data_IF_733548699084
#
_entry.id   IF_733548699084
#
_cell.length_a   1.000
_cell.length_b   1.000
_cell.length_c   1.000
_cell.angle_alpha   90.00
_cell.angle_beta   90.00
_cell.angle_gamma   90.00
#
_symmetry.space_group_name_H-M   'P 1'
#
loop_
_entity.id
_entity.type
_entity.pdbx_description
1 polymer ?
#
# COMPACT_ATOMS: atom_id res chain seq x y z
N UNK A 1 0.77 24.38 12.42
CA UNK A 1 0.05 24.29 11.80
C UNK A 1 -1.33 23.52 12.95
N UNK A 2 -2.60 24.39 12.52
CA UNK A 2 -3.84 23.88 13.04
C UNK A 2 -4.39 22.82 12.12
N UNK A 3 -4.12 21.60 12.50
CA UNK A 3 -4.89 20.37 11.97
C UNK A 3 -6.66 20.76 12.01
N UNK A 4 -7.13 20.49 10.87
CA UNK A 4 -8.64 21.23 11.03
C UNK A 4 -8.85 19.44 10.90
N UNK A 5 -8.94 19.08 12.12
CA UNK A 5 -9.18 17.74 12.85
C UNK A 5 -10.75 16.96 12.23
N UNK A 6 -11.44 18.14 12.27
CA UNK A 6 -12.90 17.91 12.18
C UNK A 6 -13.28 17.98 10.33
N UNK A 7 -12.25 17.77 10.07
CA UNK A 7 -12.19 17.70 8.10
C UNK A 7 -12.92 16.45 7.96
N UNK A 8 -14.07 16.65 6.68
CA UNK A 8 -14.56 15.24 6.93
C UNK A 8 -13.87 13.89 5.36
N UNK A 9 -13.28 13.11 6.00
CA UNK A 9 -12.32 12.00 5.29
C UNK A 9 -12.71 11.24 4.73
N UNK A 10 -12.93 10.77 3.58
CA UNK A 10 -13.15 9.62 2.76
C UNK A 10 -11.91 8.82 2.57
N UNK A 11 -12.28 7.27 3.37
CA UNK A 11 -10.94 6.40 2.68
C UNK A 11 -12.03 5.21 2.13
N UNK A 12 -10.98 4.83 1.10
CA UNK A 12 -11.59 3.62 0.44
C UNK A 12 -10.63 2.54 0.35
N UNK A 13 -10.92 1.59 0.67
CA UNK A 13 -10.28 0.09 0.73
C UNK A 13 -10.06 0.42 2.49
N UNK A 14 -10.88 0.91 3.20
CA UNK A 14 -10.32 1.36 4.57
C UNK A 14 -10.39 -0.33 5.57
N UNK A 15 -11.11 -1.06 4.85
CA UNK A 15 -10.77 -2.97 5.49
C UNK A 15 -9.54 -3.43 5.47
N UNK A 16 -8.60 -2.76 4.23
CA UNK A 16 -7.32 -3.95 4.15
C UNK A 16 -5.89 -2.99 4.24
N UNK A 17 -5.33 -3.66 4.51
CA UNK A 17 -3.98 -3.25 5.62
C UNK A 17 -3.45 -1.57 5.87
N UNK A 18 -2.89 -0.80 4.78
CA UNK A 18 -3.07 0.24 4.94
C UNK A 18 -3.96 1.08 5.77
N UNK A 19 -5.46 1.11 5.07
CA UNK A 19 -6.61 1.50 5.41
C UNK A 19 -6.79 1.36 6.53
N UNK A 20 -7.01 -0.16 7.56
CA UNK A 20 -7.08 0.05 8.95
C UNK A 20 -6.15 0.72 9.43
N UNK A 21 -4.93 0.55 9.67
CA UNK A 21 -3.67 1.39 10.17
C UNK A 21 -3.81 2.94 9.85
N UNK A 22 -4.07 3.66 8.76
CA UNK A 22 -4.46 4.33 8.27
C UNK A 22 -5.84 5.10 9.46
N UNK A 23 -7.07 4.71 9.44
CA UNK A 23 -8.22 4.48 10.22
C UNK A 23 -7.92 4.73 11.83
N UNK A 24 -7.00 4.02 12.25
CA UNK A 24 -6.46 3.58 13.68
C UNK A 24 -5.38 5.21 14.18
N UNK A 25 -4.60 5.76 13.15
CA UNK A 25 -3.86 6.63 13.15
C UNK A 25 -4.63 7.72 12.97
N UNK A 26 -5.22 8.40 12.49
CA UNK A 26 -6.56 9.47 12.40
C UNK A 26 -7.42 9.43 13.56
N UNK A 27 -7.69 8.61 13.84
CA UNK A 27 -8.56 8.24 15.57
C UNK A 27 -7.75 9.26 16.27
N UNK A 28 -6.42 8.27 16.23
CA UNK A 28 -5.49 8.23 16.98
C UNK A 28 -5.15 9.85 17.51
N UNK A 29 -4.58 10.54 15.89
CA UNK A 29 -4.19 11.71 16.13
C UNK A 29 -5.64 13.09 15.86
N UNK A 30 -6.70 12.45 16.48
CA UNK A 30 -7.98 13.88 16.75
C UNK A 30 -8.68 13.56 15.73
N UNK A 31 -8.60 12.76 14.19
CA UNK A 31 -9.67 13.10 13.05
C UNK A 31 -11.05 12.43 13.54
N UNK A 32 -12.32 13.14 13.15
CA UNK A 32 -13.80 12.91 13.98
C UNK A 32 -14.46 12.05 12.76
N UNK A 33 -14.23 12.73 11.69
CA UNK A 33 -15.42 12.53 10.66
C UNK A 33 -14.46 11.82 9.47
N UNK A 34 -14.81 10.77 9.85
CA UNK A 34 -13.98 9.28 9.07
C UNK A 34 -15.17 8.30 7.97
N UNK A 35 -15.57 8.34 7.08
CA UNK A 35 -16.09 7.43 6.20
C UNK A 35 -15.29 6.65 5.75
N UNK A 36 -15.52 4.96 5.73
CA UNK A 36 -14.82 4.10 4.81
C UNK A 36 -15.60 3.66 4.00
N UNK A 37 -14.95 3.41 2.47
CA UNK A 37 -15.73 2.56 1.41
C UNK A 37 -14.74 0.97 1.15
N UNK A 38 -15.45 0.06 1.15
CA UNK A 38 -14.62 -1.17 1.01
C UNK A 38 -15.52 -2.42 0.61
N UNK A 39 -15.22 -3.06 -0.48
CA UNK A 39 -16.00 -4.38 -0.67
C UNK A 39 -16.04 -5.22 0.58
N UNK A 40 -15.12 -5.34 1.12
CA UNK A 40 -15.15 -6.08 2.35
C UNK A 40 -15.64 -5.50 3.60
N UNK A 41 -16.29 -6.69 4.41
CA UNK A 41 -16.47 -5.98 5.64
C UNK A 41 -15.69 -5.51 6.67
N UNK A 42 -15.96 -4.57 7.33
CA UNK A 42 -15.37 -3.53 8.38
C UNK A 42 -15.14 -4.31 10.18
N UNK A 43 -14.49 -5.11 9.91
CA UNK A 43 -14.06 -6.46 10.93
C UNK A 43 -13.11 -5.81 12.22
N UNK A 44 -13.26 -4.36 12.55
CA UNK A 44 -12.15 -3.51 13.27
C UNK A 44 -13.23 -3.19 14.44
N UNK A 45 -13.43 -3.97 15.89
CA UNK A 45 -14.23 -3.22 17.14
C UNK A 45 -13.94 -2.18 17.40
N UNK A 46 -12.43 -2.33 17.38
CA UNK A 46 -11.94 -1.01 18.26
C UNK A 46 -11.81 0.35 17.95
N UNK A 47 -12.22 0.18 16.28
CA UNK A 47 -12.34 1.50 15.47
C UNK A 47 -14.05 1.80 15.04
N UNK A 48 -14.55 0.48 14.95
CA UNK A 48 -16.00 0.51 14.16
C UNK A 48 -16.96 1.41 14.50
N UNK A 49 -16.76 1.67 15.60
CA UNK A 49 -18.10 3.09 16.05
C UNK A 49 -17.55 4.39 16.26
N UNK A 50 -16.53 4.82 15.25
CA UNK A 50 -15.76 6.07 15.48
C UNK A 50 -15.39 6.21 13.65
N UNK A 51 -16.47 5.44 13.18
CA UNK A 51 -16.25 5.73 11.34
C UNK A 51 -17.77 5.46 11.10
N UNK A 52 -17.80 6.21 9.88
CA UNK A 52 -19.05 5.41 9.49
C UNK A 52 -18.69 4.73 8.11
N UNK A 53 -18.75 4.07 8.26
CA UNK A 53 -18.82 2.01 7.16
C UNK A 53 -19.53 2.58 6.20
N UNK A 54 -19.44 2.21 4.75
CA UNK A 54 -20.34 1.74 3.51
C UNK A 54 -19.67 0.70 2.72
N UNK A 55 -20.18 -0.20 2.86
CA UNK A 55 -19.88 -1.48 1.93
C UNK A 55 -20.55 -1.04 0.23
N UNK A 56 -18.77 -1.05 -0.57
CA UNK A 56 -19.62 -0.81 -1.71
C UNK A 56 -17.52 -0.55 -2.70
N UNK A 57 -18.17 -1.02 -3.71
CA UNK A 57 -17.22 -1.34 -4.75
C UNK A 57 -16.51 0.20 -4.99
N UNK A 58 -15.16 0.23 -5.42
CA UNK A 58 -15.11 1.68 -5.94
C UNK A 58 -15.24 1.56 -7.78
N UNK A 59 -15.61 0.91 -8.60
CA UNK A 59 -15.60 0.35 -9.52
C UNK A 59 -16.91 0.64 -9.82
N UNK A 60 -17.97 1.20 -8.61
CA UNK A 60 -19.52 1.80 -8.96
C UNK A 60 -19.67 2.69 -8.17
N UNK A 61 -19.91 3.54 -8.95
CA UNK A 61 -19.99 5.10 -9.29
C UNK A 61 -21.41 5.61 -8.07
N UNK A 62 -22.27 4.67 -8.14
CA UNK A 62 -23.63 5.05 -7.22
C UNK A 62 -23.13 5.03 -5.52
N UNK A 63 -22.37 3.83 -5.08
CA UNK A 63 -21.48 3.50 -3.77
C UNK A 63 -20.37 4.89 -3.71
N UNK A 64 -20.09 5.41 -4.41
CA UNK A 64 -19.21 6.31 -4.34
C UNK A 64 -20.01 7.96 -4.12
N UNK A 65 -20.93 7.86 -4.41
CA UNK A 65 -21.48 9.35 -4.48
C UNK A 65 -22.45 9.17 -3.16
N UNK A 66 -23.16 7.61 -2.86
CA UNK A 66 -23.53 7.64 -1.56
C UNK A 66 -22.13 7.86 -0.34
N UNK A 67 -21.41 7.33 -0.85
CA UNK A 67 -19.90 7.56 0.54
C UNK A 67 -19.19 8.81 0.62
N UNK A 68 -19.54 9.80 -0.65
CA UNK A 68 -18.66 11.07 -0.79
C UNK A 68 -19.88 12.35 -0.28
N UNK A 69 -20.61 11.91 0.67
CA UNK A 69 -22.26 12.97 0.31
C UNK A 69 -21.27 14.43 1.17
N UNK A 70 -20.81 14.70 2.35
CA UNK A 70 -20.10 15.49 2.62
C UNK A 70 -18.08 15.80 2.35
N UNK A 71 -18.00 14.66 2.05
CA UNK A 71 -16.34 14.86 1.99
C UNK A 71 -15.58 15.85 1.23
N UNK A 72 -14.80 16.18 2.10
CA UNK A 72 -13.64 17.43 1.89
C UNK A 72 -12.16 16.53 1.66
N UNK A 73 -12.12 15.43 1.94
CA UNK A 73 -10.61 14.73 1.36
C UNK A 73 -10.74 14.04 1.23
N UNK A 74 -10.40 13.15 0.03
CA UNK A 74 -10.65 11.49 -0.07
C UNK A 74 -9.07 11.20 -0.52
N UNK A 75 -8.44 9.92 0.43
CA UNK A 75 -7.50 9.14 0.73
C UNK A 75 -7.56 7.52 0.08
N UNK A 76 -7.53 7.90 -1.17
CA UNK A 76 -7.56 6.59 -2.33
C UNK A 76 -6.50 5.25 -2.08
N UNK A 77 -7.19 4.65 -0.73
CA UNK A 77 -6.10 3.03 -0.44
C UNK A 77 -6.86 2.29 -1.67
N UNK A 78 -7.81 1.62 -2.02
CA UNK A 78 -8.40 0.66 -2.71
C UNK A 78 -7.33 0.24 -3.52
N UNK A 79 -6.83 -0.89 -3.60
CA UNK A 79 -6.42 -1.35 -4.41
C UNK A 79 -6.70 -3.16 -4.94
N UNK A 80 -6.28 -3.27 -5.71
CA UNK A 80 -6.06 -4.63 -6.33
C UNK A 80 -4.24 -5.72 -5.78
N UNK A 81 -4.14 -6.78 -5.33
CA UNK A 81 -3.17 -7.27 -5.31
C UNK A 81 -2.47 -7.19 -6.26
N UNK A 82 -0.84 -7.61 -6.24
CA UNK A 82 -0.37 -8.10 -7.47
C UNK A 82 -0.38 -9.28 -8.10
N UNK A 83 -1.26 -10.40 -7.23
CA UNK A 83 -1.59 -11.77 -7.46
C UNK A 83 -3.03 -11.83 -8.04
N UNK A 84 -3.80 -10.91 -8.11
CA UNK A 84 -4.85 -10.80 -8.39
C UNK A 84 -4.93 -11.12 -9.99
N UNK A 85 -5.76 -11.42 -10.69
CA UNK A 85 -5.89 -11.13 -12.39
C UNK A 85 -5.63 -10.40 -12.82
N UNK A 86 -5.63 -9.71 -13.95
CA UNK A 86 -4.61 -8.56 -14.67
C UNK A 86 -6.16 -8.03 -15.08
N UNK A 87 -7.37 -8.22 -15.37
CA UNK A 87 -8.94 -8.35 -15.04
C UNK A 87 -9.43 -7.18 -14.08
N UNK A 88 -8.94 -7.55 -13.05
CA UNK A 88 -9.40 -7.32 -11.73
C UNK A 88 -8.37 -6.16 -11.05
N UNK A 89 -7.20 -6.27 -11.41
CA UNK A 89 -6.20 -4.92 -11.23
C UNK A 89 -6.50 -4.01 -11.95
N UNK A 90 -6.59 -4.29 -13.43
CA UNK A 90 -6.56 -2.79 -14.09
C UNK A 90 -8.16 -2.25 -13.97
N UNK A 91 -9.32 -3.02 -13.84
CA UNK A 91 -10.50 -2.53 -13.21
C UNK A 91 -10.43 -2.07 -12.30
N UNK A 92 -9.91 -2.22 -10.92
CA UNK A 92 -9.90 -1.35 -9.72
C UNK A 92 -8.78 -0.09 -9.91
N UNK A 93 -7.48 -0.96 -10.39
CA UNK A 93 -6.82 0.44 -10.24
C UNK A 93 -6.68 1.43 -11.19
N UNK A 94 -7.27 0.80 -12.43
CA UNK A 94 -7.66 2.39 -13.71
C UNK A 94 -8.93 2.83 -13.28
N UNK A 95 -9.77 2.06 -13.59
CA UNK A 95 -11.02 1.88 -13.81
C UNK A 95 -11.95 3.17 -12.29
N UNK A 96 -11.39 2.43 -10.89
CA UNK A 96 -11.72 2.57 -9.77
C UNK A 96 -11.53 4.06 -9.46
N UNK A 97 -9.97 4.46 -9.66
CA UNK A 97 -9.24 5.74 -9.53
C UNK A 97 -10.29 6.55 -10.33
N UNK A 98 -10.03 6.03 -11.66
CA UNK A 98 -11.15 7.47 -12.52
C UNK A 98 -13.07 7.77 -11.85
N UNK A 99 -13.16 6.46 -11.74
CA UNK A 99 -14.45 7.18 -10.96
C UNK A 99 -14.14 7.96 -9.80
N UNK A 100 -13.82 7.45 -8.42
CA UNK A 100 -13.47 8.61 -7.57
C UNK A 100 -12.60 9.84 -7.78
N UNK A 101 -12.15 10.13 -8.47
CA UNK A 101 -11.52 11.16 -8.82
C UNK A 101 -12.75 12.63 -9.91
N UNK A 102 -13.91 11.22 -10.47
CA UNK A 102 -14.50 12.03 -11.25
C UNK A 102 -16.00 12.99 -10.52
N UNK A 103 -15.79 11.48 -9.09
CA UNK A 103 -17.24 12.33 -8.21
C UNK A 103 -16.12 13.08 -7.25
N UNK A 104 -15.42 12.88 -7.03
CA UNK A 104 -14.42 14.12 -6.08
C UNK A 104 -14.38 15.01 -6.81
N UNK A 105 -14.07 15.25 -8.14
CA UNK A 105 -14.25 16.40 -8.18
C UNK A 105 -15.55 16.95 -9.34
N UNK A 106 -16.64 16.24 -9.30
CA UNK A 106 -17.65 16.79 -9.10
C UNK A 106 -18.46 17.14 -7.64
N UNK A 107 -18.12 16.34 -6.86
CA UNK A 107 -18.48 16.87 -5.08
C UNK A 107 -17.51 18.19 -4.43
N UNK A 108 -16.36 18.44 -5.41
CA UNK A 108 -15.79 19.77 -5.26
C UNK A 108 -15.08 19.38 -3.83
N UNK A 109 -14.12 18.23 -3.87
CA UNK A 109 -13.32 17.70 -2.87
C UNK A 109 -11.89 18.55 -2.65
N UNK A 110 -11.74 19.10 -1.74
CA UNK A 110 -10.62 19.69 -1.68
C UNK A 110 -9.05 19.24 -1.66
N UNK A 111 -9.25 17.70 -1.69
CA UNK A 111 -7.60 17.04 -1.56
C UNK A 111 -8.31 15.36 -1.94
N UNK A 112 -7.47 15.16 -2.89
CA UNK A 112 -7.23 13.84 -3.36
C UNK A 112 -5.73 13.13 -2.88
N UNK A 113 -5.97 12.06 -1.97
CA UNK A 113 -4.39 11.66 -2.08
C UNK A 113 -4.55 10.14 -2.63
N UNK A 114 -3.64 10.04 -3.79
CA UNK A 114 -3.91 8.66 -4.02
C UNK A 114 -2.42 7.74 -3.88
N UNK A 115 -2.80 6.28 -3.40
CA UNK A 115 -1.22 5.36 -2.83
C UNK A 115 -1.39 4.45 -3.91
N UNK A 116 0.03 5.17 -4.83
CA UNK A 116 0.42 4.70 -5.45
C UNK A 116 1.64 3.48 -5.17
N UNK A 117 2.55 3.32 -5.98
CA UNK A 117 3.91 2.50 -5.87
C UNK A 117 4.80 2.68 -6.36
N UNK A 118 6.58 2.29 -5.45
CA UNK A 118 7.50 2.27 -6.34
C UNK A 118 7.56 1.23 -7.82
N UNK A 119 6.42 0.16 -7.47
CA UNK A 119 6.30 -0.47 -8.57
C UNK A 119 6.24 0.14 -9.61
N UNK A 120 5.88 1.42 -9.79
CA UNK A 120 5.65 2.21 -11.11
C UNK A 120 7.25 2.61 -12.08
N UNK A 121 8.43 2.48 -11.17
CA UNK A 121 9.59 2.27 -11.61
C UNK A 121 10.13 1.11 -12.36
N UNK A 122 9.30 -0.18 -11.94
CA UNK A 122 9.83 -1.63 -12.46
C UNK A 122 11.08 -1.91 -12.25
N UNK A 123 12.25 -2.22 -13.11
CA UNK A 123 13.28 -2.64 -12.77
C UNK A 123 14.16 -1.50 -12.52
N UNK A 124 14.79 -0.95 -11.74
CA UNK A 124 15.47 0.27 -11.86
C UNK A 124 16.82 -0.24 -12.10
N UNK A 125 17.77 0.68 -12.97
CA UNK A 125 19.10 0.53 -13.19
C UNK A 125 20.25 0.96 -12.38
N UNK A 126 19.52 2.20 -11.42
CA UNK A 126 20.33 3.35 -10.99
C UNK A 126 19.19 3.25 -9.51
N UNK A 127 20.04 3.77 -8.06
CA UNK A 127 19.43 4.17 -6.97
C UNK A 127 20.19 5.55 -6.54
N UNK A 128 19.55 6.30 -5.67
CA UNK A 128 18.47 6.60 -5.72
C UNK A 128 17.44 6.75 -6.45
N UNK A 129 16.33 6.53 -6.20
CA UNK A 129 14.59 6.72 -7.26
C UNK A 129 14.34 8.26 -7.07
N UNK A 130 14.12 8.94 -8.09
CA UNK A 130 13.68 10.25 -7.62
C UNK A 130 12.62 10.02 -8.41
N UNK A 131 11.51 11.16 -7.77
CA UNK A 131 9.79 10.97 -8.50
C UNK A 131 10.04 11.57 -10.12
N UNK A 132 10.76 11.87 -10.46
CA UNK A 132 11.16 12.58 -12.18
C UNK A 132 11.58 11.52 -12.97
N UNK A 133 12.08 10.33 -12.14
CA UNK A 133 12.41 8.63 -13.44
C UNK A 133 11.55 8.84 -13.83
N UNK A 134 12.10 7.55 -15.30
CA UNK A 134 11.10 7.20 -16.02
C UNK A 134 10.26 6.36 -15.15
N UNK A 135 9.10 6.46 -15.67
CA UNK A 135 8.25 4.91 -15.06
C UNK A 135 8.52 3.58 -16.31
N UNK A 136 8.36 2.44 -15.70
CA UNK A 136 8.49 1.17 -16.72
C UNK A 136 8.18 0.03 -15.95
N UNK A 137 6.70 0.42 -15.42
CA UNK A 137 6.15 -0.68 -14.57
C UNK A 137 6.21 -2.28 -15.19
N UNK A 138 6.43 -3.11 -14.41
CA UNK A 138 6.54 -4.60 -14.84
C UNK A 138 5.02 -4.96 -14.49
N UNK A 139 4.80 -5.87 -15.36
CA UNK A 139 3.36 -6.67 -15.22
C UNK A 139 1.60 -5.47 -14.92
N UNK A 140 1.08 -6.50 -14.74
CA UNK A 140 -0.20 -5.40 -14.84
C UNK A 140 -0.29 -4.73 -13.50
N UNK A 141 0.09 -5.40 -12.37
CA UNK A 141 0.21 -4.44 -11.32
C UNK A 141 1.42 -2.87 -11.51
N UNK A 142 2.26 -3.11 -11.42
CA UNK A 142 2.70 -1.81 -12.19
C UNK A 142 2.43 -0.58 -13.62
N UNK A 143 2.32 -1.16 -14.38
CA UNK A 143 1.47 -0.78 -15.53
C UNK A 143 -0.30 -0.01 -14.93
N UNK A 144 -0.85 -0.77 -14.32
CA UNK A 144 -2.07 -0.18 -13.70
C UNK A 144 -1.93 0.92 -12.59
N UNK A 145 -0.87 0.92 -12.11
CA UNK A 145 -0.50 2.25 -10.90
C UNK A 145 0.17 3.24 -11.76
N UNK A 146 0.60 3.33 -12.86
CA UNK A 146 1.37 4.38 -14.49
C UNK A 146 -0.21 4.87 -14.64
N UNK A 147 -1.06 3.72 -14.88
CA UNK A 147 -1.99 4.53 -15.96
C UNK A 147 -3.33 5.09 -14.69
N UNK A 148 -2.82 4.79 -13.72
CA UNK A 148 -4.01 5.65 -12.32
C UNK A 148 -2.81 6.79 -12.02
N UNK A 149 -1.88 6.65 -11.97
CA UNK A 149 -1.44 8.38 -11.89
C UNK A 149 -1.58 9.50 -12.66
N UNK A 150 -1.55 8.58 -14.20
CA UNK A 150 -1.88 9.93 -15.01
C UNK A 150 -3.25 10.13 -14.78
N UNK A 151 -4.60 9.01 -14.79
CA UNK A 151 -5.53 9.84 -14.46
C UNK A 151 -5.34 11.14 -13.64
N UNK A 152 -4.57 10.46 -12.19
CA UNK A 152 -4.67 11.69 -11.07
C UNK A 152 -4.05 13.02 -11.70
N UNK A 153 -2.50 12.70 -12.36
CA UNK A 153 -2.18 13.93 -13.52
C UNK A 153 -3.08 14.74 -14.33
N UNK A 154 -3.82 13.91 -14.44
CA UNK A 154 -4.70 14.59 -15.61
C UNK A 154 -6.01 15.71 -14.41
N UNK A 155 -6.45 15.23 -13.28
CA UNK A 155 -7.24 16.17 -12.38
C UNK A 155 -6.43 17.05 -11.84
N UNK A 156 -5.45 16.80 -11.55
CA UNK A 156 -5.09 17.73 -11.12
C UNK A 156 -4.55 18.78 -12.17
N UNK A 157 -4.75 19.12 -13.01
CA UNK A 157 -4.50 20.01 -14.06
C UNK A 157 -6.12 20.79 -14.26
N UNK A 158 -7.24 19.96 -13.66
CA UNK A 158 -8.36 20.24 -13.62
C UNK A 158 -8.75 21.19 -12.17
N UNK A 159 -7.65 21.56 -11.33
CA UNK A 159 -7.38 21.89 -10.47
C UNK A 159 -7.91 21.16 -9.14
N UNK A 160 -7.97 20.12 -9.51
CA UNK A 160 -8.42 19.69 -7.68
C UNK A 160 -6.65 19.25 -7.55
N UNK A 161 -6.34 19.42 -5.77
CA UNK A 161 -5.11 19.19 -5.53
C UNK A 161 -4.94 17.71 -5.12
N UNK A 162 -4.13 17.09 -5.87
CA UNK A 162 -3.68 15.35 -5.83
C UNK A 162 -2.50 15.45 -5.30
N UNK A 163 -2.22 14.22 -4.42
CA UNK A 163 -0.47 14.15 -3.72
C UNK A 163 -1.09 12.43 -4.35
N UNK A 164 -0.08 12.42 -4.69
CA UNK A 164 0.20 11.25 -5.25
C UNK A 164 1.67 10.35 -4.40
N UNK A 165 1.56 9.24 -3.69
CA UNK A 165 2.24 8.92 -3.03
C UNK A 165 2.86 7.44 -2.76
N UNK A 166 4.25 7.41 -3.62
CA UNK A 166 4.98 6.41 -4.12
C UNK A 166 5.12 5.35 -3.07
N UNK A 167 4.64 4.46 -2.29
CA UNK A 167 5.80 4.07 -0.63
C UNK A 167 6.26 2.84 -1.35
N UNK A 168 7.02 2.90 -0.49
CA UNK A 168 7.98 1.07 -1.20
C UNK A 168 7.47 0.08 -0.09
N UNK A 169 7.79 -1.32 -0.21
CA UNK A 169 7.11 -2.26 0.84
C UNK A 169 7.04 -1.90 2.25
N UNK A 170 5.82 -1.74 2.54
CA UNK A 170 5.78 -1.48 4.37
C UNK A 170 5.45 -2.56 4.78
N UNK A 171 5.28 -2.57 6.05
CA UNK A 171 4.92 -3.54 6.98
C UNK A 171 4.43 -3.27 8.87
N UNK A 172 3.62 -3.41 9.18
CA UNK A 172 2.55 -2.86 10.52
C UNK A 172 1.96 -4.12 10.91
N UNK A 173 1.23 -3.66 11.62
CA UNK A 173 -0.47 -4.63 12.10
C UNK A 173 -1.08 -5.03 10.98
N UNK A 174 -1.53 -5.96 11.42
CA UNK A 174 -2.54 -6.41 10.02
C UNK A 174 -2.27 -6.82 8.81
N UNK A 175 -0.54 -6.48 8.33
CA UNK A 175 -0.22 -7.10 7.12
C UNK A 175 -0.09 -8.77 7.12
N UNK A 176 -0.12 -9.19 5.90
CA UNK A 176 -0.46 -10.62 5.20
C UNK A 176 0.93 -10.89 4.49
N UNK A 177 0.92 -12.31 3.43
CA UNK A 177 2.11 -12.70 3.21
C UNK A 177 3.08 -12.76 3.75
N UNK A 178 4.21 -12.86 2.93
CA UNK A 178 5.77 -13.24 3.51
C UNK A 178 6.07 -12.93 5.03
N UNK A 179 5.32 -11.54 5.19
CA UNK A 179 5.80 -10.98 6.80
C UNK A 179 4.85 -11.98 7.89
N UNK A 180 4.01 -11.96 7.26
CA UNK A 180 3.00 -13.10 8.27
C UNK A 180 3.60 -14.13 8.51
N UNK A 181 3.84 -14.59 7.46
CA UNK A 181 4.33 -16.04 7.79
C UNK A 181 5.80 -15.98 8.47
N UNK A 182 6.57 -15.28 8.57
CA UNK A 182 7.88 -14.47 9.73
C UNK A 182 7.33 -14.34 10.59
N UNK A 183 6.59 -13.78 11.24
CA UNK A 183 5.64 -13.61 12.51
C UNK A 183 5.12 -14.70 12.78
N UNK A 184 4.13 -15.78 11.99
CA UNK A 184 3.52 -17.00 12.34
C UNK A 184 5.09 -17.60 13.00
N UNK A 185 6.20 -18.26 12.23
CA UNK A 185 7.50 -18.55 12.30
C UNK A 185 7.98 -18.43 13.71
N UNK A 186 8.38 -16.71 13.48
CA UNK A 186 8.76 -16.54 14.68
C UNK A 186 8.41 -16.80 16.82
N UNK A 187 7.19 -16.35 16.43
CA UNK A 187 5.74 -17.07 17.68
C UNK A 187 6.14 -18.54 17.80
N UNK A 188 6.11 -19.70 16.49
CA UNK A 188 6.06 -21.03 16.77
C UNK A 188 7.35 -21.35 17.53
N UNK A 189 8.03 -20.06 17.43
CA UNK A 189 9.75 -20.64 17.83
C UNK A 189 10.15 -21.68 16.96
N UNK A 190 10.39 -21.27 15.38
CA UNK A 190 11.17 -22.19 14.63
C UNK A 190 12.07 -21.18 14.08
N UNK A 191 13.46 -21.68 13.27
CA UNK A 191 13.90 -20.82 12.44
C UNK A 191 13.06 -20.67 10.63
N UNK A 192 13.73 -19.81 10.58
CA UNK A 192 13.14 -19.28 9.34
C UNK A 192 13.90 -19.49 8.18
N UNK A 193 13.38 -19.95 6.98
CA UNK A 193 14.26 -20.46 5.65
C UNK A 193 14.53 -19.16 4.92
N UNK A 194 15.64 -18.99 4.67
CA UNK A 194 15.81 -17.62 3.58
C UNK A 194 16.15 -18.17 1.98
N UNK A 195 15.67 -18.17 1.18
CA UNK A 195 16.30 -18.16 -0.24
C UNK A 195 17.43 -17.62 -0.64
N UNK A 196 19.09 -17.62 -0.81
CA UNK A 196 20.14 -16.65 -1.47
C UNK A 196 20.39 -16.36 0.21
N UNK A 197 21.46 -15.04 0.43
CA UNK A 197 22.57 -14.66 1.20
C UNK A 197 21.29 -13.82 2.44
N UNK A 198 20.50 -13.47 1.52
CA UNK A 198 19.54 -12.09 2.32
C UNK A 198 20.48 -10.55 2.42
N UNK A 199 21.76 -10.35 1.76
CA UNK A 199 23.04 -9.51 1.95
C UNK A 199 22.09 -8.38 0.70
N UNK A 200 20.73 -7.99 0.09
CA UNK A 200 20.70 -7.21 -0.66
C UNK A 200 19.49 -6.48 0.35
N UNK A 201 20.29 -5.14 0.51
CA UNK A 201 19.35 -4.01 0.97
C UNK A 201 18.03 -3.42 0.54
N UNK A 202 17.30 -4.25 1.63
CA UNK A 202 15.83 -3.73 1.47
C UNK A 202 14.54 -2.63 2.12
N UNK A 203 14.75 -1.32 1.44
CA UNK A 203 13.69 -0.28 2.34
C UNK A 203 12.42 -0.80 2.67
N UNK A 204 12.51 -1.22 4.15
CA UNK A 204 11.17 -1.84 4.69
C UNK A 204 10.48 -0.53 5.18
N UNK A 205 9.31 -0.34 4.86
CA UNK A 205 8.70 1.24 5.56
C UNK A 205 7.84 0.75 6.48
N UNK A 206 7.94 2.05 7.64
CA UNK A 206 6.97 1.24 8.55
C UNK A 206 5.37 2.26 8.13
N UNK A 207 4.38 1.07 8.49
CA UNK A 207 3.16 1.72 8.14
C UNK A 207 2.73 3.02 8.72
N UNK A 208 2.79 3.38 10.03
CA UNK A 208 3.15 4.44 11.00
C UNK A 208 3.61 5.98 9.98
N UNK A 209 4.72 5.33 9.60
CA UNK A 209 5.38 6.53 9.09
C UNK A 209 4.49 6.52 7.22
N UNK A 210 3.99 5.78 7.08
CA UNK A 210 3.09 6.13 5.48
C UNK A 210 2.23 6.75 5.80
N UNK A 211 1.47 6.42 7.10
CA UNK A 211 0.09 7.47 8.00
C UNK A 211 0.52 8.40 8.09
N UNK A 212 1.97 8.76 8.42
CA UNK A 212 2.15 10.15 8.92
C UNK A 212 2.17 11.04 7.42
N UNK A 213 2.76 10.16 6.33
CA UNK A 213 3.07 11.50 5.57
C UNK A 213 1.44 11.59 4.69
N UNK A 214 0.58 10.53 4.86
CA UNK A 214 -0.83 10.93 4.59
C UNK A 214 -1.55 12.16 5.18
N UNK A 215 -1.46 11.92 7.31
CA UNK A 215 -1.84 13.10 7.39
C UNK A 215 -1.12 14.27 7.12
N UNK A 216 0.37 14.25 6.60
CA UNK A 216 0.45 15.73 6.14
C UNK A 216 0.35 16.39 5.15
N UNK A 217 -0.31 15.17 3.94
CA UNK A 217 -1.00 15.67 2.28
C UNK A 217 -2.02 16.14 3.07
N UNK A 218 -3.21 15.76 4.10
CA UNK A 218 -4.16 16.15 4.49
C UNK A 218 -4.38 17.61 5.33
N UNK A 219 -3.16 17.97 5.93
CA UNK A 219 -3.23 18.88 6.54
C UNK A 219 -2.15 20.05 5.63
N UNK A 220 -1.19 19.77 5.16
CA UNK A 220 -0.17 20.48 4.45
C UNK A 220 -0.60 21.27 3.90
N UNK A 221 0.09 22.78 3.26
CA UNK A 221 -0.67 23.35 2.58
C UNK A 221 -0.76 22.84 0.78
N UNK A 222 -1.72 23.07 0.41
CA UNK A 222 -2.00 22.95 -0.90
C UNK A 222 -1.03 23.04 -1.94
N UNK A 223 -0.22 23.98 -2.36
CA UNK A 223 0.85 24.51 -3.03
C UNK A 223 1.87 23.38 -3.08
N UNK A 224 1.97 22.63 -1.72
CA UNK A 224 3.37 21.73 -1.91
C UNK A 224 3.26 20.64 -1.32
N UNK A 225 1.84 20.47 -1.38
CA UNK A 225 1.21 18.83 -1.24
C UNK A 225 0.28 18.16 -2.63
N UNK A 226 0.06 19.26 -3.40
CA UNK A 226 -0.16 18.78 -4.80
C UNK A 226 1.09 18.29 -5.84
N UNK A 227 1.41 17.01 -5.45
CA UNK A 227 3.25 16.49 -5.83
C UNK A 227 2.99 15.36 -5.78
N UNK A 228 3.98 14.95 -6.35
CA UNK A 228 4.31 12.96 -6.15
C UNK A 228 5.87 13.01 -5.21
N UNK A 229 4.94 12.10 -4.39
CA UNK A 229 6.16 11.58 -3.27
C UNK A 229 6.83 10.62 -3.33
N UNK A 230 8.23 9.91 -3.36
CA UNK A 230 8.44 8.59 -2.82
C UNK A 230 8.40 8.33 -1.72
N UNK A 231 8.28 7.43 -1.09
CA UNK A 231 7.79 7.44 0.47
C UNK A 231 8.42 5.73 0.90
N UNK A 232 10.01 6.34 1.43
CA UNK A 232 10.97 5.14 2.14
C UNK A 232 11.48 5.47 3.76
N UNK A 233 11.91 4.54 3.91
CA UNK A 233 12.29 4.67 5.24
C UNK A 233 14.11 5.63 5.03
N UNK A 234 14.02 6.26 6.01
CA UNK A 234 15.57 6.85 6.30
C UNK A 234 16.45 6.06 6.16
N UNK A 235 16.32 4.81 7.18
CA UNK A 235 17.31 4.14 7.60
C UNK A 235 16.93 2.61 7.56
N UNK A 236 17.61 1.71 6.66
CA UNK A 236 17.43 0.43 6.32
C UNK A 236 18.47 -0.60 6.34
N UNK A 237 18.03 -1.51 6.80
CA UNK A 237 19.26 -2.92 6.91
C UNK A 237 18.86 -3.86 5.20
N UNK A 238 19.84 -4.81 5.77
CA UNK A 238 19.66 -6.21 4.28
C UNK A 238 18.72 -6.95 4.98
N UNK A 239 18.34 -7.46 4.04
CA UNK A 239 17.12 -8.53 4.27
C UNK A 239 17.00 -9.48 5.25
N UNK A 240 18.57 -9.74 5.35
CA UNK A 240 18.84 -10.81 6.43
C UNK A 240 18.16 -10.11 7.86
N UNK A 241 19.33 -8.90 8.22
CA UNK A 241 19.60 -8.13 9.39
C UNK A 241 17.85 -7.87 9.90
N UNK A 242 17.32 -7.60 8.95
CA UNK A 242 15.89 -7.15 9.29
C UNK A 242 15.05 -8.33 9.81
N UNK A 243 14.75 -9.47 9.21
CA UNK A 243 14.10 -10.48 9.26
C UNK A 243 14.67 -11.59 10.53
N UNK A 244 15.79 -11.48 10.59
CA UNK A 244 16.52 -11.93 12.21
C UNK A 244 16.43 -10.97 13.46
N UNK A 245 15.77 -9.31 13.12
CA UNK A 245 15.35 -8.81 14.20
C UNK A 245 14.43 -9.26 14.79
N UNK A 246 13.60 -9.41 13.81
CA UNK A 246 12.15 -10.48 13.90
C UNK A 246 12.28 -11.62 15.17
N UNK A 247 12.86 -12.50 14.34
CA UNK A 247 13.12 -13.33 15.38
C UNK A 247 14.32 -13.55 16.75
N UNK A 248 15.09 -12.16 16.63
CA UNK A 248 15.68 -11.72 17.76
C UNK A 248 14.65 -11.11 18.97
N UNK A 249 13.62 -10.55 18.18
CA UNK A 249 12.81 -9.77 18.99
C UNK A 249 11.44 -10.93 19.72
N UNK A 250 11.35 -11.99 18.67
CA UNK A 250 10.64 -13.04 19.77
C UNK A 250 11.26 -13.60 20.82
N UNK A 251 12.38 -13.69 20.77
CA UNK A 251 13.18 -13.97 22.55
C UNK A 251 13.34 -15.50 22.33
N UNK A 252 13.22 -16.36 21.60
CA UNK A 252 13.48 -18.05 21.17
C UNK A 252 14.74 -17.91 21.13
N UNK A 253 16.02 -17.44 20.62
CA UNK A 253 17.06 -17.36 20.16
C UNK A 253 17.09 -18.04 18.64
N UNK A 254 16.17 -17.96 17.64
CA UNK A 254 16.08 -18.48 16.40
C UNK A 254 16.83 -17.81 15.79
N UNK A 255 16.91 -18.42 14.50
CA UNK A 255 17.98 -18.15 13.13
C UNK A 255 17.47 -17.61 11.91
N UNK A 256 17.47 -17.16 11.02
CA UNK A 256 17.63 -17.43 9.59
C UNK A 256 18.80 -18.60 9.02
N UNK A 257 18.40 -18.95 8.53
CA UNK A 257 18.83 -20.20 7.53
C UNK A 257 18.15 -20.01 6.18
N UNK A 258 19.96 -19.79 5.45
CA UNK A 258 19.92 -19.11 3.92
C UNK A 258 19.91 -20.95 3.65
N UNK A 259 19.43 -21.24 2.19
CA UNK A 259 19.42 -21.89 1.46
C UNK A 259 20.16 -21.52 0.01
N UNK A 260 20.62 -22.07 -0.69
CA UNK A 260 20.88 -21.75 -1.95
C UNK A 260 20.15 -21.47 -3.33
N UNK A 261 19.92 -20.04 -3.43
CA UNK A 261 19.03 -19.61 -4.22
C UNK A 261 19.05 -20.64 -5.74
N UNK A 262 20.22 -21.03 -6.41
CA UNK A 262 19.85 -21.81 -7.75
C UNK A 262 19.66 -23.01 -7.63
N UNK A 263 19.57 -24.39 -6.52
CA UNK A 263 19.02 -25.34 -6.27
C UNK A 263 17.35 -25.00 -6.29
N UNK A 264 17.19 -24.56 -5.43
CA UNK A 264 15.85 -23.65 -4.33
C UNK A 264 14.82 -23.25 -5.75
N UNK A 265 15.57 -22.42 -6.66
CA UNK A 265 14.66 -21.82 -7.65
C UNK A 265 14.22 -22.81 -8.48
N UNK A 266 15.16 -23.48 -9.05
CA UNK A 266 15.22 -24.97 -10.00
C UNK A 266 14.01 -26.07 -9.46
N UNK A 267 14.11 -26.14 -8.28
CA UNK A 267 13.23 -27.16 -7.43
C UNK A 267 11.75 -26.28 -7.50
N UNK A 268 11.85 -25.37 -7.28
CA UNK A 268 10.21 -24.37 -7.35
C UNK A 268 9.82 -24.05 -8.54
N UNK A 269 10.75 -24.17 -9.67
CA UNK A 269 10.24 -23.73 -11.00
C UNK A 269 9.60 -24.98 -11.30
N UNK A 270 10.12 -26.15 -10.94
CA UNK A 270 9.84 -27.39 -11.29
C UNK A 270 8.54 -28.15 -10.78
N UNK A 271 8.33 -27.90 -9.60
CA UNK A 271 7.17 -27.62 -8.96
C UNK A 271 6.16 -26.87 -9.00
N UNK A 272 5.97 -25.86 -9.80
CA UNK A 272 5.38 -24.96 -10.42
C UNK A 272 4.78 -25.55 -11.50
N UNK A 273 5.47 -26.18 -12.67
CA UNK A 273 5.44 -26.98 -13.57
C UNK A 273 3.99 -28.02 -13.25
N UNK A 274 4.25 -28.67 -12.36
CA UNK A 274 3.41 -29.51 -11.33
C UNK A 274 2.10 -29.13 -10.61
N UNK A 275 2.28 -27.62 -10.80
CA UNK A 275 0.82 -26.75 -9.79
C UNK A 275 0.71 -27.05 -8.63
N UNK A 276 2.35 -27.50 -7.85
CA UNK A 276 2.58 -27.91 -6.55
C UNK A 276 3.82 -26.74 -5.92
N UNK A 277 3.40 -25.96 -6.54
CA UNK A 277 4.73 -24.87 -5.83
C UNK A 277 4.41 -24.07 -4.44
N UNK A 278 5.01 -24.11 -3.27
CA UNK A 278 3.98 -23.21 -2.22
C UNK A 278 4.27 -21.71 -2.50
N UNK A 279 4.92 -21.58 -3.43
CA UNK A 279 5.77 -20.08 -3.48
C UNK A 279 5.06 -19.54 -4.85
N UNK A 280 4.57 -18.16 -4.99
CA UNK A 280 4.30 -17.92 -5.70
C UNK A 280 5.55 -17.16 -7.11
N UNK A 281 5.60 -16.87 -8.37
CA UNK A 281 6.64 -17.49 -9.18
C UNK A 281 7.32 -16.02 -8.91
N UNK A 282 6.80 -14.75 -8.34
CA UNK A 282 7.35 -13.63 -8.26
C UNK A 282 8.35 -13.43 -7.47
N UNK A 283 8.46 -14.19 -6.37
CA UNK A 283 8.95 -14.30 -5.67
C UNK A 283 10.71 -14.78 -5.17
N UNK A 284 10.42 -15.49 -6.58
CA UNK A 284 11.75 -16.30 -7.11
C UNK A 284 12.05 -15.93 -8.39
N UNK A 285 11.53 -15.25 -9.10
CA UNK A 285 12.10 -14.63 -10.33
C UNK A 285 12.56 -12.64 -10.00
N UNK A 286 12.22 -12.58 -8.66
CA UNK A 286 12.68 -11.43 -8.12
C UNK A 286 14.08 -11.29 -7.21
N UNK A 287 14.24 -12.76 -6.68
CA UNK A 287 15.20 -13.17 -5.69
C UNK A 287 16.45 -13.22 -6.60
#
# INVERSE_FOLDING_TARGET
MTNDVKIPILITGGSGFLGINLVRHLIRTGFENLTVLDIADFEYPDVKNKIRFIKGDVRDRQAILGAMADTRCVVHTAAALPLYKAEDIYSTEVEGTKNILAVSLQKNVDRFIHISSTAVYGIPDHHPLLETDKLDGVGPYGNAKILAEEACLEYRQKSLCVSILRPKSFVGPERLGVFALLYDWAKDSRNFPMIGSGTNRYQLLDVDDLCDAITLCISGEKTKVNDTFNIGAREFATMREDFQAVLDHAGFGKKIVSFPASPVVAILKLLEFFRLSPLYKWIYETA
#
